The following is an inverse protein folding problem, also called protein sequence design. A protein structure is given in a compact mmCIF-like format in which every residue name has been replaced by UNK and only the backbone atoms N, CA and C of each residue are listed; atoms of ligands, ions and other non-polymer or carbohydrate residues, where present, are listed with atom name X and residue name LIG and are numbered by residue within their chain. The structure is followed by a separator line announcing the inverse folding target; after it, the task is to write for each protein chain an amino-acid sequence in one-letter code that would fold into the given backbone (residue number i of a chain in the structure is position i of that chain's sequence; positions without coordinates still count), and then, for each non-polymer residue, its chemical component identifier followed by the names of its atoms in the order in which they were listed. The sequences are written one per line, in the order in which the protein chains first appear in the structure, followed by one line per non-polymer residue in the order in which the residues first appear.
data_IF_377603227229
#
_entry.id   IF_377603227229
#
_cell.length_a   1.000
_cell.length_b   1.000
_cell.length_c   1.000
_cell.angle_alpha   90.00
_cell.angle_beta   90.00
_cell.angle_gamma   90.00
#
_symmetry.space_group_name_H-M   'P 1'
#
loop_
_entity.id
_entity.type
_entity.pdbx_description
1 polymer ?
#
# COMPACT_ATOMS: atom_id res chain seq x y z
N UNK A 1 -3.22 -30.91 -2.53
CA UNK A 1 -4.02 -30.45 -3.32
C UNK A 1 -3.70 -30.21 -4.44
N UNK A 2 -4.35 -30.55 -5.42
CA UNK A 2 -4.06 -30.58 -7.05
C UNK A 2 -4.22 -28.50 -7.21
N UNK A 3 -3.41 -27.85 -7.81
CA UNK A 3 -3.50 -26.44 -8.11
C UNK A 3 -4.43 -27.02 -9.22
N UNK A 4 -5.22 -25.53 -9.40
CA UNK A 4 -6.05 -25.22 -10.93
C UNK A 4 -5.25 -24.42 -11.64
N UNK A 5 -5.97 -24.18 -12.76
CA UNK A 5 -4.74 -23.26 -13.88
C UNK A 5 -4.60 -21.96 -13.15
N UNK A 6 -5.12 -21.33 -12.39
CA UNK A 6 -5.37 -19.82 -11.82
C UNK A 6 -4.72 -19.63 -10.83
N UNK A 7 -4.18 -21.30 -9.90
CA UNK A 7 -2.74 -20.89 -8.89
C UNK A 7 -1.84 -21.19 -9.79
N UNK A 8 -1.42 -21.79 -10.63
CA UNK A 8 -0.28 -22.02 -11.50
C UNK A 8 0.19 -20.84 -12.17
N UNK A 9 -0.75 -19.93 -13.00
CA UNK A 9 -0.43 -18.74 -13.50
C UNK A 9 -0.28 -17.94 -12.28
N UNK A 10 -0.60 -17.87 -11.17
CA UNK A 10 -0.18 -16.62 -10.08
C UNK A 10 1.33 -17.03 -9.84
N UNK A 11 1.23 -18.45 -9.51
CA UNK A 11 3.14 -18.81 -9.02
C UNK A 11 3.67 -18.59 -10.26
N UNK A 12 3.62 -18.90 -11.85
CA UNK A 12 4.13 -18.43 -12.73
C UNK A 12 4.76 -16.85 -12.67
N UNK A 13 3.63 -16.29 -12.38
CA UNK A 13 3.73 -14.37 -12.61
C UNK A 13 4.61 -13.71 -11.71
N UNK A 14 4.14 -14.62 -10.75
CA UNK A 14 4.94 -14.15 -8.76
C UNK A 14 6.49 -14.50 -9.28
N UNK A 15 6.94 -15.62 -9.84
CA UNK A 15 8.27 -16.36 -10.10
C UNK A 15 9.14 -15.08 -10.75
N UNK A 16 8.29 -15.08 -12.38
CA UNK A 16 8.88 -14.24 -13.27
C UNK A 16 8.90 -12.42 -12.80
N UNK A 17 7.99 -12.16 -11.89
CA UNK A 17 8.17 -10.75 -11.02
C UNK A 17 9.23 -10.45 -10.21
N UNK A 18 9.80 -11.69 -9.56
CA UNK A 18 11.22 -11.99 -8.43
C UNK A 18 12.06 -11.71 -9.51
N UNK A 19 11.71 -12.67 -10.64
CA UNK A 19 13.41 -12.26 -11.38
C UNK A 19 13.49 -10.85 -12.31
N UNK A 20 12.51 -10.43 -12.58
CA UNK A 20 12.26 -8.81 -13.13
C UNK A 20 12.52 -7.82 -12.23
N UNK A 21 12.51 -8.03 -10.62
CA UNK A 21 12.88 -7.40 -9.91
C UNK A 21 14.17 -7.27 -9.62
N UNK A 22 14.85 -8.67 -9.67
CA UNK A 22 16.49 -8.52 -9.58
C UNK A 22 17.30 -8.42 -10.89
N UNK A 23 16.27 -8.10 -12.24
CA UNK A 23 17.01 -7.24 -12.77
C UNK A 23 16.96 -6.38 -13.13
N UNK A 24 16.12 -5.92 -12.68
CA UNK A 24 15.30 -4.07 -12.40
C UNK A 24 16.82 -3.52 -11.51
N UNK A 25 17.13 -4.50 -10.03
CA UNK A 25 18.34 -4.09 -9.35
C UNK A 25 19.51 -3.95 -10.07
N UNK A 26 19.67 -4.94 -10.82
CA UNK A 26 20.99 -5.08 -11.57
C UNK A 26 21.16 -4.07 -12.67
N UNK A 27 19.62 -3.84 -13.16
CA UNK A 27 19.83 -2.88 -14.72
C UNK A 27 19.94 -1.21 -14.10
N UNK A 28 19.64 -0.70 -12.63
CA UNK A 28 19.26 0.30 -12.27
C UNK A 28 21.07 0.94 -12.26
N UNK A 29 22.00 0.11 -12.42
CA UNK A 29 23.55 0.72 -12.64
C UNK A 29 23.85 1.18 -13.66
N UNK A 30 22.96 1.35 -15.12
CA UNK A 30 22.82 1.22 -16.16
C UNK A 30 21.93 2.30 -17.00
N UNK A 31 21.16 2.10 -16.71
CA UNK A 31 19.54 2.60 -17.41
C UNK A 31 19.14 3.64 -16.79
N UNK A 32 18.22 4.79 -17.30
CA UNK A 32 17.78 5.91 -16.57
C UNK A 32 16.63 5.16 -16.00
N UNK A 33 15.96 5.60 -14.96
CA UNK A 33 15.75 5.40 -13.51
C UNK A 33 13.72 5.47 -13.49
N UNK A 34 13.19 5.58 -14.99
CA UNK A 34 11.99 5.92 -15.67
C UNK A 34 11.58 4.74 -15.61
N UNK A 35 11.99 4.20 -17.13
CA UNK A 35 11.47 3.10 -18.14
C UNK A 35 11.17 1.63 -17.24
N UNK A 36 12.41 0.99 -16.40
CA UNK A 36 12.36 0.01 -15.64
C UNK A 36 11.23 -0.44 -14.64
N UNK A 37 11.11 0.79 -13.68
CA UNK A 37 10.07 1.06 -12.60
C UNK A 37 8.56 0.98 -12.96
N UNK A 38 8.08 1.59 -14.52
CA UNK A 38 7.08 1.60 -14.93
C UNK A 38 6.97 -0.58 -15.57
N UNK A 39 7.30 -1.08 -16.11
CA UNK A 39 7.71 -2.53 -16.18
C UNK A 39 7.07 -3.18 -15.08
N UNK A 40 7.97 -2.76 -14.15
CA UNK A 40 7.43 -3.81 -12.31
C UNK A 40 5.71 -3.20 -12.00
N UNK A 41 5.61 -1.69 -12.89
CA UNK A 41 4.37 -0.93 -11.69
C UNK A 41 2.77 -2.03 -12.86
N UNK A 42 3.32 -2.10 -13.93
CA UNK A 42 2.65 -2.81 -15.48
C UNK A 42 2.10 -4.54 -14.59
N UNK A 43 3.86 -4.76 -14.31
CA UNK A 43 3.55 -6.17 -13.89
C UNK A 43 3.08 -7.14 -12.46
N UNK A 44 3.34 -5.61 -12.06
CA UNK A 44 2.43 -6.02 -10.35
C UNK A 44 1.12 -6.24 -10.49
N UNK A 45 0.83 -5.36 -11.15
CA UNK A 45 -0.81 -5.09 -11.66
C UNK A 45 -1.49 -6.88 -12.23
N UNK A 46 -0.89 -7.05 -13.02
CA UNK A 46 -1.22 -8.55 -14.02
C UNK A 46 -1.12 -9.74 -12.72
N UNK A 47 -0.59 -9.51 -11.81
CA UNK A 47 -0.37 -10.43 -10.52
C UNK A 47 0.86 -10.96 -9.82
N UNK A 48 1.83 -10.50 -10.29
CA UNK A 48 3.24 -10.62 -10.11
C UNK A 48 3.53 -9.88 -8.68
N UNK A 49 2.90 -9.02 -8.14
CA UNK A 49 3.45 -8.27 -6.93
C UNK A 49 3.84 -9.02 -5.63
N UNK A 50 3.11 -10.29 -5.41
CA UNK A 50 4.05 -10.87 -4.52
C UNK A 50 5.49 -10.98 -4.39
N UNK A 51 5.86 -11.27 -5.81
CA UNK A 51 7.07 -12.05 -6.12
C UNK A 51 7.87 -10.76 -6.41
N UNK A 52 7.57 -9.36 -6.65
CA UNK A 52 8.19 -8.47 -6.97
C UNK A 52 8.37 -8.17 -4.85
N UNK A 53 7.49 -7.79 -3.86
CA UNK A 53 7.20 -7.86 -2.69
C UNK A 53 8.46 -8.87 -2.15
N UNK A 54 8.45 -9.87 -2.56
CA UNK A 54 9.75 -10.76 -1.96
C UNK A 54 10.80 -10.35 -2.00
N UNK A 55 10.87 -10.26 -3.53
CA UNK A 55 12.51 -9.38 -3.80
C UNK A 55 12.73 -8.30 -3.44
N UNK A 56 11.81 -7.44 -3.42
CA UNK A 56 12.38 -5.85 -2.58
C UNK A 56 12.48 -6.63 -0.60
N UNK A 57 11.86 -7.14 0.18
CA UNK A 57 12.53 -7.49 1.35
C UNK A 57 13.54 -8.08 1.04
N UNK A 58 13.76 -9.41 0.71
CA UNK A 58 15.40 -9.74 0.06
C UNK A 58 16.67 -9.23 -0.04
N UNK A 59 16.46 -8.26 -1.13
CA UNK A 59 17.33 -7.62 -1.57
C UNK A 59 17.63 -6.36 -1.66
N UNK A 60 16.63 -5.32 -1.52
CA UNK A 60 16.40 -3.93 -1.40
C UNK A 60 16.18 -3.58 0.23
N UNK A 61 16.56 -4.08 0.64
CA UNK A 61 16.34 -3.01 2.37
C UNK A 61 16.27 -1.69 2.35
N UNK A 62 17.00 -0.99 1.91
CA UNK A 62 17.33 0.44 1.88
C UNK A 62 15.80 1.28 1.14
N UNK A 63 14.98 1.29 1.97
CA UNK A 63 14.00 2.71 1.10
C UNK A 63 14.88 3.92 0.84
N UNK A 64 14.89 4.28 -0.64
CA UNK A 64 15.07 5.34 -0.83
C UNK A 64 14.13 6.62 -1.20
N UNK A 65 14.13 7.59 -1.41
CA UNK A 65 13.02 8.41 -2.05
C UNK A 65 12.57 8.47 -3.49
N UNK A 66 13.62 7.64 -4.26
CA UNK A 66 13.35 7.54 -5.65
C UNK A 66 12.32 6.22 -6.10
N UNK A 67 12.89 5.33 -4.91
CA UNK A 67 11.92 3.67 -5.32
C UNK A 67 10.66 3.59 -4.62
N UNK A 68 10.33 4.96 -3.71
CA UNK A 68 9.30 5.03 -2.68
C UNK A 68 8.37 4.98 -3.76
N UNK A 69 7.82 5.30 -4.59
CA UNK A 69 6.56 5.35 -5.25
C UNK A 69 6.12 3.78 -5.88
N UNK A 70 7.14 3.44 -6.65
CA UNK A 70 7.04 1.44 -7.15
C UNK A 70 6.58 0.71 -5.53
N UNK A 71 7.33 1.30 -4.42
CA UNK A 71 7.15 0.48 -3.21
C UNK A 71 6.08 0.51 -2.53
N UNK A 72 5.31 1.51 -2.76
CA UNK A 72 4.04 1.65 -2.00
C UNK A 72 3.19 1.06 -2.69
N UNK A 73 3.45 1.33 -4.84
CA UNK A 73 2.46 1.24 -5.23
C UNK A 73 2.20 -0.68 -5.41
N UNK A 74 3.60 -1.24 -5.35
CA UNK A 74 3.60 -2.69 -5.23
C UNK A 74 2.94 -3.33 -3.50
N UNK A 75 3.22 -2.79 -2.69
CA UNK A 75 2.71 -2.98 -1.18
C UNK A 75 1.17 -3.14 -1.30
N UNK A 76 0.65 -1.87 -1.89
CA UNK A 76 -0.97 -1.80 -2.11
C UNK A 76 -1.58 -2.33 -2.69
N UNK A 77 -1.20 -2.91 -3.82
CA UNK A 77 -1.02 -3.81 -4.66
C UNK A 77 -1.36 -5.47 -4.78
N UNK A 78 -0.46 -5.62 -3.92
CA UNK A 78 -0.29 -6.96 -3.30
C UNK A 78 -1.62 -7.19 -1.86
N UNK A 79 -1.73 -6.16 -1.48
CA UNK A 79 -3.14 -6.54 -0.43
C UNK A 79 -4.03 -6.34 -1.27
N UNK A 80 -4.43 -5.82 -1.86
CA UNK A 80 -5.71 -6.16 -3.15
C UNK A 80 -5.32 -7.03 -3.53
N UNK A 81 -4.61 -7.78 -4.15
CA UNK A 81 -4.43 -9.02 -4.88
C UNK A 81 -4.71 -10.09 -4.10
N UNK A 82 -4.19 -10.04 -2.71
CA UNK A 82 -4.65 -11.29 -1.44
C UNK A 82 -5.81 -10.86 -1.21
N UNK A 83 -6.39 -10.00 -1.15
CA UNK A 83 -7.79 -9.69 -0.65
C UNK A 83 -8.97 -10.40 -1.88
N UNK A 84 -8.85 -9.97 -3.27
CA UNK A 84 -9.50 -11.01 -4.07
C UNK A 84 -9.12 -11.84 -4.29
N UNK A 85 -8.18 -12.71 -3.77
CA UNK A 85 -7.69 -14.13 -4.07
C UNK A 85 -8.54 -15.12 -3.21
N UNK A 86 -8.57 -14.18 -1.85
CA UNK A 86 -9.69 -14.83 -1.37
C UNK A 86 -11.13 -14.18 -1.36
N UNK A 87 -11.45 -13.40 -1.86
CA UNK A 87 -12.88 -13.53 -2.64
C UNK A 87 -12.76 -14.32 -3.73
N UNK A 88 -11.90 -14.87 -4.54
CA UNK A 88 -12.06 -16.35 -5.26
C UNK A 88 -12.26 -17.50 -4.90
N UNK A 89 -11.37 -17.81 -3.73
CA UNK A 89 -11.58 -18.68 -2.90
C UNK A 89 -12.59 -19.40 -1.84
N UNK A 90 -13.70 -18.34 -1.87
CA UNK A 90 -14.87 -18.59 -1.16
C UNK A 90 -14.68 -18.30 0.17
N UNK A 91 -13.81 -17.03 0.42
CA UNK A 91 -13.35 -16.53 1.73
C UNK A 91 -14.55 -15.51 2.30
N UNK A 92 -15.94 -15.68 1.40
CA UNK A 92 -16.61 -14.43 1.76
C UNK A 92 -18.21 -15.03 2.44
N UNK A 93 -18.84 -14.02 2.95
CA UNK A 93 -20.37 -14.48 3.76
C UNK A 93 -21.25 -15.06 2.09
N UNK A 94 -22.04 -16.17 2.30
CA UNK A 94 -23.03 -16.19 1.41
C UNK A 94 -24.07 -14.92 1.08
N UNK A 95 -23.69 -13.85 1.47
CA UNK A 95 -24.83 -12.30 1.59
C UNK A 95 -23.79 -11.68 1.65
N UNK A 96 -23.53 -10.41 0.42
CA UNK A 96 -22.82 -9.36 0.81
C UNK A 96 -23.62 -8.00 0.93
N UNK A 97 -23.25 -7.26 2.35
CA UNK A 97 -23.90 -6.26 2.72
C UNK A 97 -22.70 -5.42 2.94
N UNK A 98 -24.00 -4.03 2.35
CA UNK A 98 -22.94 -2.56 2.90
C UNK A 98 -23.41 -2.07 4.56
N UNK A 99 -23.49 -2.81 5.18
CA UNK A 99 -23.97 -2.38 6.41
C UNK A 99 -22.32 -1.98 7.29
N UNK A 100 -22.24 -0.81 6.80
CA UNK A 100 -21.28 -0.10 7.00
C UNK A 100 -21.34 0.27 8.64
N UNK A 101 -22.55 1.22 9.26
CA UNK A 101 -22.96 1.47 10.39
C UNK A 101 -22.82 0.59 11.54
N UNK A 102 -23.84 -0.63 11.12
CA UNK A 102 -23.48 -2.20 12.22
C UNK A 102 -22.27 -2.38 11.97
N UNK A 103 -21.17 -2.94 11.32
CA UNK A 103 -19.86 -3.30 10.83
C UNK A 103 -19.10 -2.16 12.34
N UNK A 104 -18.97 -0.81 12.17
CA UNK A 104 -18.40 -0.18 13.08
C UNK A 104 -19.09 -0.42 14.47
N UNK A 105 -20.25 -0.33 14.69
CA UNK A 105 -21.06 -0.36 15.79
C UNK A 105 -20.95 -1.78 16.52
N UNK A 106 -20.91 -2.87 15.87
CA UNK A 106 -20.07 -4.06 16.42
C UNK A 106 -18.09 -4.08 16.77
N UNK A 107 -17.99 -3.35 15.85
CA UNK A 107 -16.16 -3.03 15.95
C UNK A 107 -15.80 -2.17 16.90
N UNK A 108 -16.58 -1.59 17.93
CA UNK A 108 -16.37 -0.63 18.06
C UNK A 108 -14.72 -0.14 18.49
N UNK A 109 -13.63 -0.88 18.87
CA UNK A 109 -12.80 -0.97 19.51
C UNK A 109 -11.61 -0.25 17.71
N UNK A 110 -11.98 -1.31 16.76
CA UNK A 110 -11.55 -0.74 15.25
C UNK A 110 -11.90 0.38 15.58
N UNK A 111 -13.07 0.85 15.63
CA UNK A 111 -13.57 2.58 15.23
C UNK A 111 -12.40 3.65 16.47
N UNK A 112 -12.10 3.34 17.57
CA UNK A 112 -11.80 3.84 18.37
C UNK A 112 -9.43 3.66 18.15
N UNK A 113 -9.60 2.83 17.11
CA UNK A 113 -8.57 2.55 16.59
C UNK A 113 -7.88 3.51 15.21
N UNK A 114 -9.09 3.34 14.49
CA UNK A 114 -8.88 4.41 13.41
C UNK A 114 -9.10 5.39 13.88
N UNK A 115 -9.68 6.22 14.59
CA UNK A 115 -9.66 7.65 14.89
C UNK A 115 -8.81 8.02 15.76
N UNK A 116 -8.08 7.32 16.45
CA UNK A 116 -6.59 7.59 16.95
C UNK A 116 -5.70 7.22 16.02
N UNK A 117 -5.10 6.95 15.02
CA UNK A 117 -4.05 6.43 14.14
C UNK A 117 -4.18 7.85 13.01
N UNK A 118 -5.41 8.02 12.73
CA UNK A 118 -5.71 9.01 11.82
C UNK A 118 -5.20 10.53 12.52
N UNK A 119 -5.97 10.34 14.10
CA UNK A 119 -5.06 11.78 14.92
C UNK A 119 -3.71 12.31 14.46
N UNK A 120 -2.92 10.90 15.09
CA UNK A 120 -1.34 10.53 14.87
C UNK A 120 -1.07 11.01 13.63
N UNK A 121 -1.49 10.32 12.69
CA UNK A 121 -0.77 10.69 11.29
C UNK A 121 -1.12 11.89 10.88
N UNK A 122 -2.29 12.87 11.24
CA UNK A 122 -2.46 13.85 11.45
C UNK A 122 -1.52 14.80 11.62
N UNK A 123 -1.26 14.51 13.15
CA UNK A 123 -0.33 15.41 13.84
C UNK A 123 1.17 14.96 13.33
N UNK A 124 1.41 13.94 13.07
CA UNK A 124 3.12 13.79 12.42
C UNK A 124 3.26 14.33 10.75
N UNK A 125 2.09 14.78 10.57
CA UNK A 125 2.47 15.62 9.08
C UNK A 125 2.20 16.75 9.12
N UNK A 126 1.88 17.50 10.38
CA UNK A 126 2.01 19.07 10.64
C UNK A 126 3.20 19.12 11.16
N UNK A 127 3.68 18.10 12.53
CA UNK A 127 5.53 18.54 13.19
C UNK A 127 6.30 18.50 11.65
N UNK A 128 5.70 17.50 10.56
CA UNK A 128 6.52 17.20 9.91
C UNK A 128 6.59 19.05 9.10
N UNK A 129 5.77 19.63 8.80
CA UNK A 129 5.52 20.75 8.04
C UNK A 129 6.47 21.68 8.96
N UNK A 130 5.91 22.06 10.44
CA UNK A 130 6.46 22.96 11.63
C UNK A 130 8.26 22.56 11.09
N UNK A 131 8.58 22.02 11.45
CA UNK A 131 10.29 21.30 11.28
C UNK A 131 10.61 21.56 10.18
N UNK A 132 9.93 21.27 8.74
CA UNK A 132 10.35 22.05 7.88
C UNK A 132 10.51 23.57 7.99
N UNK A 133 9.80 24.37 7.97
CA UNK A 133 9.64 25.88 8.50
C UNK A 133 11.04 26.37 9.27
N UNK A 134 11.10 25.63 10.59
CA UNK A 134 12.06 25.98 11.70
C UNK A 134 13.20 25.60 11.00
N UNK A 135 13.54 24.52 9.46
CA UNK A 135 14.93 23.96 9.77
C UNK A 135 15.46 23.01 10.22
N UNK A 136 14.24 22.47 11.11
CA UNK A 136 14.39 21.14 12.28
C UNK A 136 14.84 19.73 11.80
N UNK A 137 15.17 18.94 12.29
CA UNK A 137 14.89 17.37 11.48
C UNK A 137 13.50 16.89 11.23
N UNK A 138 13.33 16.89 10.13
CA UNK A 138 11.96 16.04 8.99
C UNK A 138 12.45 14.84 9.48
N UNK A 139 10.39 14.49 9.64
CA UNK A 139 10.19 13.54 9.60
C UNK A 139 10.61 12.52 8.83
N UNK A 140 11.05 10.76 9.01
CA UNK A 140 11.49 10.46 7.76
C UNK A 140 10.03 9.76 6.67
N UNK A 141 10.60 9.43 5.58
CA UNK A 141 8.78 9.29 4.68
C UNK A 141 8.68 8.47 5.12
N UNK A 142 9.15 7.34 5.28
CA UNK A 142 8.78 5.99 5.44
C UNK A 142 7.78 6.08 6.82
N UNK A 143 8.16 6.71 7.62
CA UNK A 143 7.46 7.25 8.80
C UNK A 143 6.20 7.22 8.52
N UNK A 144 5.69 8.34 7.64
CA UNK A 144 4.68 9.31 7.22
C UNK A 144 3.80 8.36 6.18
N UNK A 145 4.66 7.32 5.52
CA UNK A 145 3.65 6.84 4.90
C UNK A 145 3.07 5.52 5.73
N UNK A 146 3.85 5.25 6.65
CA UNK A 146 3.89 3.96 7.18
C UNK A 146 2.77 3.85 8.12
N UNK A 147 2.76 5.26 8.89
CA UNK A 147 1.42 5.57 9.19
C UNK A 147 0.50 6.12 8.33
N UNK A 148 0.04 6.51 7.32
CA UNK A 148 -0.63 6.21 6.30
C UNK A 148 -1.15 4.89 6.32
N UNK A 149 -0.16 3.87 5.77
CA UNK A 149 -0.65 2.63 5.80
C UNK A 149 -1.21 1.62 6.75
N UNK A 150 -1.08 1.90 8.11
CA UNK A 150 -1.60 0.87 9.16
C UNK A 150 -2.64 1.31 9.46
N UNK A 151 -3.83 2.99 8.64
CA UNK A 151 -4.47 3.17 9.58
C UNK A 151 -5.01 4.61 9.30
N UNK A 152 -3.75 5.06 9.17
CA UNK A 152 -3.98 6.95 9.15
C UNK A 152 -4.22 7.69 7.67
N UNK A 153 -4.70 6.58 6.68
CA UNK A 153 -4.59 7.44 5.45
C UNK A 153 -5.42 9.10 5.42
N UNK A 154 -6.60 8.71 5.80
CA UNK A 154 -7.56 9.98 5.68
C UNK A 154 -6.93 10.88 6.46
N UNK A 155 -6.49 10.99 7.80
CA UNK A 155 -5.79 12.01 8.52
C UNK A 155 -4.31 12.38 8.01
N UNK A 156 -3.87 11.91 6.88
CA UNK A 156 -2.19 11.55 6.26
C UNK A 156 -2.84 12.86 5.15
N UNK A 157 -4.18 12.48 4.01
CA UNK A 157 -4.67 13.27 3.54
C UNK A 157 -5.56 14.37 3.69
N UNK A 158 -6.22 14.74 5.22
CA UNK A 158 -6.44 15.76 5.23
C UNK A 158 -5.42 17.04 5.78
N UNK A 159 -4.27 16.51 6.61
CA UNK A 159 -3.12 16.79 6.37
C UNK A 159 -2.50 17.47 5.61
N UNK A 160 -1.91 16.64 4.63
CA UNK A 160 -1.65 17.29 3.34
C UNK A 160 -2.51 18.11 2.97
N UNK A 161 -3.77 18.45 2.50
CA UNK A 161 -4.52 18.95 1.86
C UNK A 161 -5.02 20.43 2.57
N UNK A 162 -5.30 20.16 4.03
CA UNK A 162 -5.21 21.70 4.56
C UNK A 162 -4.32 22.16 4.88
N UNK A 163 -2.96 21.34 4.74
CA UNK A 163 -1.72 22.28 5.04
C UNK A 163 -0.59 22.57 4.23
N UNK A 164 -1.46 22.04 2.78
CA UNK A 164 -0.43 22.37 1.64
C UNK A 164 0.85 22.00 1.58
N UNK A 165 0.82 21.23 2.42
CA UNK A 165 2.66 19.85 2.33
C UNK A 165 2.54 18.73 1.78
N UNK A 166 3.80 18.47 1.28
CA UNK A 166 3.89 17.50 0.41
C UNK A 166 2.75 16.93 -0.71
N UNK A 167 1.86 18.12 -1.49
CA UNK A 167 0.79 17.80 -2.54
C UNK A 167 1.82 17.82 -3.92
N UNK A 168 2.94 18.30 -3.71
CA UNK A 168 4.06 18.04 -5.30
C UNK A 168 4.43 16.75 -5.16
N UNK A 169 4.86 15.94 -4.34
CA UNK A 169 5.59 14.64 -4.17
C UNK A 169 4.83 13.11 -4.63
N UNK A 170 4.54 12.49 -5.67
CA UNK A 170 4.29 11.43 -6.54
C UNK A 170 3.95 10.23 -5.69
N UNK A 171 4.79 9.99 -5.03
CA UNK A 171 4.67 9.55 -3.91
C UNK A 171 3.67 9.61 -2.71
N UNK A 172 3.46 10.61 -2.45
CA UNK A 172 2.00 11.24 -1.62
C UNK A 172 1.37 11.48 -2.15
N UNK A 173 1.05 12.43 -3.34
CA UNK A 173 0.19 12.83 -4.07
C UNK A 173 -0.76 11.57 -4.57
N UNK A 174 -0.31 10.52 -5.28
CA UNK A 174 -0.46 9.18 -5.47
C UNK A 174 -0.57 8.45 -4.08
N UNK A 175 0.59 7.93 -3.71
CA UNK A 175 0.69 6.85 -2.71
C UNK A 175 -0.68 7.11 -1.26
N UNK A 176 -0.53 8.01 -0.98
CA UNK A 176 -1.47 8.47 0.46
C UNK A 176 -2.99 7.91 -0.27
N UNK A 177 -3.48 8.19 -1.74
CA UNK A 177 -4.88 7.71 -1.73
C UNK A 177 -5.22 6.57 -2.02
N UNK A 178 -3.75 6.40 -3.10
CA UNK A 178 -3.75 4.50 -3.15
C UNK A 178 -4.02 3.61 -2.12
N UNK A 179 -3.18 4.33 -0.93
CA UNK A 179 -3.12 3.29 0.63
C UNK A 179 -4.82 3.40 1.23
N UNK A 180 -5.36 4.88 0.94
CA UNK A 180 -6.64 4.97 1.43
C UNK A 180 -7.87 4.04 0.47
N UNK A 181 -7.84 3.80 -1.06
CA UNK A 181 -8.33 2.66 -1.56
C UNK A 181 -8.38 1.48 -1.10
N UNK A 182 -6.80 1.24 -0.85
CA UNK A 182 -6.75 -0.35 -0.30
C UNK A 182 -7.12 -0.71 1.21
N UNK A 183 -7.42 0.48 1.53
CA UNK A 183 -7.57 0.24 2.86
C UNK A 183 -9.58 0.22 3.19
N UNK A 184 -10.12 0.72 2.23
CA UNK A 184 -11.15 0.74 1.74
C UNK A 184 -11.63 -0.84 1.24
N UNK A 185 -11.08 -1.31 0.91
CA UNK A 185 -10.97 -2.48 0.27
C UNK A 185 -10.81 -3.71 1.31
N UNK A 186 -9.65 -3.75 2.24
CA UNK A 186 -10.13 -4.62 3.37
C UNK A 186 -10.96 -4.16 4.29
N UNK A 187 -11.84 -3.16 4.21
CA UNK A 187 -12.74 -2.61 5.20
C UNK A 187 -13.99 -3.89 4.93
N UNK A 188 -14.06 -3.12 3.19
CA UNK A 188 -15.02 -3.93 2.69
C UNK A 188 -15.02 -5.47 2.97
N UNK A 189 -13.73 -5.90 2.45
CA UNK A 189 -13.69 -7.41 2.34
C UNK A 189 -13.79 -7.83 4.04
N UNK A 190 -13.18 -7.00 5.05
CA UNK A 190 -13.74 -7.48 6.76
C UNK A 190 -14.85 -7.66 6.63
N UNK A 191 -16.30 -6.55 6.19
CA UNK A 191 -17.13 -6.70 6.92
C UNK A 191 -18.25 -7.81 6.05
N UNK A 192 -17.45 -8.78 4.59
CA UNK A 192 -18.15 -9.09 3.92
C UNK A 192 -17.46 -11.26 4.36
N UNK A 193 -16.51 -11.19 4.62
CA UNK A 193 -15.67 -12.50 5.18
C UNK A 193 -16.63 -12.97 5.33
N UNK A 194 -16.26 -14.36 5.54
CA UNK A 194 -16.66 -15.30 5.67
C UNK A 194 -16.44 -16.15 6.99
N UNK A 195 -15.70 -15.12 8.39
CA UNK A 195 -15.07 -15.58 9.09
C UNK A 195 -16.25 -16.11 10.34
#
# INVERSE_FOLDING_TARGET
MNLGIFEYYLIGVNIIGFFLYLLNIFLYSHTENGQVDAILTIWSLIGGSAGILLAILLFDRKAVKDNMMSRVFIACVFVIQVIILLMVKGHHADHITLAFWEFFAKYKILLIYLAVINFIAFASYAVDKVNAAEHRSRIRIVTLLGLAFVGGSIGSLLAMYLLRHKTKKDYFTVGVPLIMIMQVVVIFYAMNAGW
#
